data_IF_236336781491
#
_entry.id   IF_236336781491
#
_cell.length_a   1.000
_cell.length_b   1.000
_cell.length_c   1.000
_cell.angle_alpha   90.00
_cell.angle_beta   90.00
_cell.angle_gamma   90.00
#
_symmetry.space_group_name_H-M   'P 1'
#
loop_
_entity.id
_entity.type
_entity.pdbx_description
1 polymer ?
#
# COMPACT_ATOMS: atom_id res chain seq x y z
N UNK A 1 -3.05 -18.29 13.93
CA UNK A 1 -4.45 -18.44 15.21
C UNK A 1 -3.22 -18.42 16.26
N UNK A 2 -2.37 -19.74 16.51
CA UNK A 2 -1.24 -19.72 17.63
C UNK A 2 -0.53 -18.67 17.95
N UNK A 3 0.29 -18.54 16.80
CA UNK A 3 1.19 -17.27 16.27
C UNK A 3 0.70 -15.21 16.59
N UNK A 4 -0.43 -15.30 16.54
CA UNK A 4 -0.93 -14.13 16.96
C UNK A 4 -1.38 -14.16 18.37
N UNK A 5 -2.00 -15.13 19.06
CA UNK A 5 -2.32 -15.19 20.40
C UNK A 5 -0.81 -14.87 21.21
N UNK A 6 -0.11 -16.02 20.74
CA UNK A 6 1.57 -15.16 21.00
C UNK A 6 1.94 -14.00 20.87
N UNK A 7 1.98 -13.07 19.76
CA UNK A 7 2.23 -12.32 19.89
C UNK A 7 1.61 -11.40 20.36
N UNK A 8 0.41 -11.44 21.04
CA UNK A 8 -0.67 -10.75 21.47
C UNK A 8 0.01 -10.68 23.00
N UNK A 9 0.37 -11.97 23.39
CA UNK A 9 0.60 -12.31 25.17
C UNK A 9 2.40 -11.83 25.06
N UNK A 10 2.81 -11.73 24.05
CA UNK A 10 4.46 -10.93 24.03
C UNK A 10 4.42 -9.55 24.51
N UNK A 11 2.94 -8.77 23.52
CA UNK A 11 2.92 -7.46 23.67
C UNK A 11 2.23 -7.27 25.07
N UNK A 12 1.33 -7.87 25.90
CA UNK A 12 0.82 -8.33 27.26
C UNK A 12 2.07 -7.94 28.30
N UNK A 13 2.76 -8.92 28.33
CA UNK A 13 3.80 -9.27 28.69
C UNK A 13 4.96 -8.37 28.94
N UNK A 14 5.15 -7.38 27.84
CA UNK A 14 5.94 -6.12 27.29
C UNK A 14 5.34 -4.61 28.08
N UNK A 15 3.93 -4.59 27.88
CA UNK A 15 3.62 -3.33 28.62
C UNK A 15 3.28 -3.53 29.91
N UNK A 16 3.04 -4.54 31.09
CA UNK A 16 3.14 -5.67 31.61
C UNK A 16 4.26 -4.85 32.74
N UNK A 17 5.25 -5.64 31.86
CA UNK A 17 6.77 -5.28 32.23
C UNK A 17 7.29 -4.06 32.71
N UNK A 18 7.37 -3.28 31.84
CA UNK A 18 7.48 -1.99 32.06
C UNK A 18 6.37 -1.13 32.26
N UNK A 19 5.21 -1.55 33.20
CA UNK A 19 4.96 -0.51 34.04
C UNK A 19 3.83 0.58 33.23
N UNK A 20 3.21 0.11 32.05
CA UNK A 20 2.20 0.82 30.61
C UNK A 20 1.10 0.41 30.99
N UNK A 21 0.39 0.41 32.23
CA UNK A 21 -0.93 0.16 32.80
C UNK A 21 -1.92 0.97 31.69
N UNK A 22 -2.30 2.05 32.06
CA UNK A 22 -3.03 2.69 30.82
C UNK A 22 -2.77 1.83 29.45
N UNK A 23 -2.20 1.95 28.90
CA UNK A 23 -1.90 1.09 27.87
C UNK A 23 -2.26 -0.46 27.44
N UNK A 24 -1.69 -0.87 28.38
CA UNK A 24 -2.29 -1.87 28.13
C UNK A 24 -4.03 -1.97 28.59
N UNK A 25 -4.40 -1.53 29.31
CA UNK A 25 -5.98 -1.73 29.52
C UNK A 25 -6.78 -0.63 27.89
N UNK A 26 -6.06 -0.03 27.35
CA UNK A 26 -6.42 0.48 26.25
C UNK A 26 -6.23 -0.84 25.42
N UNK A 27 -5.24 -1.29 25.03
CA UNK A 27 -4.96 -2.45 24.21
C UNK A 27 -5.77 -3.95 24.42
N UNK A 28 -5.45 -4.28 25.48
CA UNK A 28 -7.20 -4.99 26.23
C UNK A 28 -8.35 -4.55 25.55
N UNK A 29 -8.73 -3.70 25.92
CA UNK A 29 -10.39 -3.42 25.46
C UNK A 29 -10.56 -3.13 23.57
N UNK A 30 -9.47 -2.47 23.27
CA UNK A 30 -9.51 -2.75 21.62
C UNK A 30 -9.37 -4.46 20.96
N UNK A 31 -8.48 -4.84 21.58
CA UNK A 31 -8.42 -6.49 21.13
C UNK A 31 -9.75 -7.38 21.63
N UNK A 32 -10.12 -7.12 22.42
CA UNK A 32 -11.79 -7.73 22.66
C UNK A 32 -12.64 -7.31 21.87
N UNK A 33 -12.30 -6.20 21.27
CA UNK A 33 -13.64 -5.81 20.04
C UNK A 33 -13.30 -6.20 18.43
N UNK A 34 -13.55 -7.43 18.39
CA UNK A 34 -13.01 -8.20 16.92
C UNK A 34 -13.51 -7.54 15.72
N UNK A 35 -14.05 -5.92 16.06
CA UNK A 35 -15.12 -5.28 14.82
C UNK A 35 -13.47 -4.72 14.29
N UNK A 36 -12.48 -4.99 14.76
CA UNK A 36 -10.91 -4.53 14.15
C UNK A 36 -10.54 -5.15 12.66
N UNK A 37 -10.85 -6.43 12.48
CA UNK A 37 -10.66 -7.30 11.50
C UNK A 37 -10.65 -6.80 10.05
N UNK A 38 -12.32 -6.02 9.99
CA UNK A 38 -12.49 -5.08 8.51
C UNK A 38 -12.71 -3.83 8.53
N UNK A 39 -12.94 -3.48 10.03
CA UNK A 39 -12.19 -1.69 10.18
C UNK A 39 -10.88 -1.08 9.77
N UNK A 40 -9.44 -2.24 9.73
CA UNK A 40 -8.28 -2.27 9.28
C UNK A 40 -7.89 -2.25 7.83
N UNK A 41 -8.65 -2.75 6.95
CA UNK A 41 -8.83 -2.90 5.63
C UNK A 41 -9.19 -1.78 5.17
N UNK A 42 -10.68 -1.21 5.34
CA UNK A 42 -10.65 0.15 4.80
C UNK A 42 -10.14 1.34 5.78
N UNK A 43 -9.79 1.66 6.64
CA UNK A 43 -8.78 1.82 6.97
C UNK A 43 -7.23 2.32 6.40
N UNK A 44 -6.49 0.89 5.90
CA UNK A 44 -5.91 1.06 5.12
C UNK A 44 -6.12 1.64 3.37
N UNK A 45 -6.73 0.85 2.88
CA UNK A 45 -7.53 1.50 1.65
C UNK A 45 -7.81 2.99 1.49
N UNK A 46 -8.16 3.77 2.45
CA UNK A 46 -8.16 4.95 2.95
C UNK A 46 -6.81 5.59 2.87
N UNK A 47 -5.74 5.06 3.61
CA UNK A 47 -4.81 5.33 3.74
C UNK A 47 -3.95 5.34 2.40
N UNK A 48 -4.38 4.64 1.50
CA UNK A 48 -3.38 4.73 0.27
C UNK A 48 -4.39 5.80 -0.71
N UNK A 49 -5.54 5.66 -0.47
CA UNK A 49 -6.38 6.07 -1.24
C UNK A 49 -6.93 7.78 -1.43
N UNK A 50 -7.14 7.79 -0.11
CA UNK A 50 -7.52 9.34 0.68
C UNK A 50 -6.26 9.79 1.19
N UNK A 51 -5.66 9.63 1.72
CA UNK A 51 -4.24 10.37 2.76
C UNK A 51 -3.38 10.38 1.69
N UNK A 52 -2.26 9.33 1.35
CA UNK A 52 -1.35 9.10 0.42
C UNK A 52 -1.39 9.50 -1.03
N UNK A 53 -1.78 9.28 -1.20
CA UNK A 53 -2.03 10.09 -2.71
C UNK A 53 -2.31 11.48 -3.06
N UNK A 54 -3.32 11.47 -2.49
CA UNK A 54 -4.17 12.53 -2.87
C UNK A 54 -2.99 13.90 -1.92
N UNK A 55 -2.64 13.31 -0.97
CA UNK A 55 -1.05 14.28 -0.52
C UNK A 55 0.08 14.18 -0.97
N UNK A 56 0.19 13.19 -2.10
CA UNK A 56 1.83 13.48 -2.47
C UNK A 56 2.73 12.38 -1.62
N UNK A 57 2.45 11.64 -0.72
CA UNK A 57 3.61 11.62 0.01
C UNK A 57 3.52 10.02 -0.62
N UNK A 58 4.74 9.83 -1.22
CA UNK A 58 5.22 8.60 -2.09
C UNK A 58 5.94 7.93 -1.07
N UNK A 59 6.91 8.59 -0.27
CA UNK A 59 7.92 7.63 1.00
C UNK A 59 6.97 6.70 1.90
N UNK A 60 5.28 6.73 2.25
CA UNK A 60 4.89 6.63 3.19
C UNK A 60 4.03 5.50 2.34
N UNK A 61 3.30 5.63 1.55
CA UNK A 61 3.17 4.68 0.22
C UNK A 61 4.15 3.45 -0.01
N UNK A 62 5.10 3.61 -0.34
CA UNK A 62 6.38 2.74 -0.47
C UNK A 62 6.54 1.83 0.75
N UNK A 63 6.81 2.83 1.71
CA UNK A 63 7.03 1.81 3.19
C UNK A 63 5.63 0.90 3.65
N UNK A 64 5.04 1.63 3.18
CA UNK A 64 3.49 0.68 3.58
C UNK A 64 3.50 -0.91 2.53
N UNK A 65 4.08 -0.64 1.42
CA UNK A 65 4.16 -1.92 0.68
C UNK A 65 5.43 -2.62 1.48
N UNK A 66 6.69 -2.13 1.86
CA UNK A 66 7.40 -3.12 2.06
C UNK A 66 6.84 -3.46 3.12
N UNK A 67 6.36 -3.14 4.02
CA UNK A 67 5.83 -3.69 5.04
C UNK A 67 5.07 -4.73 5.04
N UNK A 68 4.28 -4.42 4.17
CA UNK A 68 3.58 -5.58 3.84
C UNK A 68 4.27 -6.52 3.12
N UNK A 69 5.46 -6.72 2.59
CA UNK A 69 6.14 -7.41 1.93
C UNK A 69 6.75 -8.16 2.80
N UNK A 70 7.30 -7.46 4.24
CA UNK A 70 7.91 -7.97 5.47
C UNK A 70 6.96 -9.07 6.48
N UNK A 71 5.79 -8.92 6.27
CA UNK A 71 4.58 -9.46 6.96
C UNK A 71 4.63 -11.28 6.03
N UNK A 72 5.07 -11.30 4.61
CA UNK A 72 4.69 -12.60 4.57
C UNK A 72 6.02 -13.24 4.46
N UNK A 73 5.86 -14.55 4.36
CA UNK A 73 7.23 -15.80 4.32
C UNK A 73 7.55 -15.99 2.86
N UNK A 74 8.46 -16.57 3.09
CA UNK A 74 9.35 -16.89 1.48
C UNK A 74 8.82 -17.67 0.78
N UNK A 75 8.18 -18.59 1.13
CA UNK A 75 7.06 -19.73 1.07
C UNK A 75 6.11 -19.12 -0.12
N UNK A 76 5.53 -17.97 0.75
CA UNK A 76 4.26 -17.30 0.19
C UNK A 76 4.36 -16.50 -1.35
N UNK A 77 5.23 -17.16 -2.12
CA UNK A 77 5.77 -16.78 -3.31
C UNK A 77 4.23 -15.88 -4.49
N UNK A 78 2.87 -16.69 -4.05
CA UNK A 78 1.99 -15.97 -5.06
C UNK A 78 1.39 -14.90 -4.42
N UNK A 79 1.60 -14.53 -3.32
CA UNK A 79 0.80 -13.27 -2.33
C UNK A 79 2.06 -12.44 -2.67
N UNK A 80 3.62 -12.93 -2.59
CA UNK A 80 4.22 -11.72 -2.96
C UNK A 80 4.23 -10.79 -4.40
N UNK A 81 3.96 -11.95 -5.06
CA UNK A 81 4.17 -11.76 -6.54
C UNK A 81 2.57 -10.76 -6.72
N UNK A 82 1.64 -11.02 -6.04
CA UNK A 82 0.27 -10.26 -6.69
C UNK A 82 0.31 -9.33 -5.75
N UNK A 83 1.10 -8.65 -4.41
CA UNK A 83 1.22 -7.71 -4.01
C UNK A 83 2.08 -6.63 -4.47
N UNK A 84 3.21 -7.42 -5.27
CA UNK A 84 4.18 -6.67 -6.06
C UNK A 84 3.49 -6.12 -7.28
N UNK A 85 2.60 -6.95 -8.23
CA UNK A 85 1.92 -6.18 -9.12
C UNK A 85 0.74 -5.46 -8.87
N UNK A 86 0.61 -5.33 -7.30
CA UNK A 86 -0.90 -4.13 -6.84
C UNK A 86 0.17 -3.36 -6.68
N UNK A 87 1.44 -3.35 -5.84
CA UNK A 87 2.33 -1.99 -5.75
C UNK A 87 2.26 -1.18 -7.29
N UNK A 88 2.64 -1.75 -8.30
CA UNK A 88 2.95 -1.26 -9.54
C UNK A 88 1.84 -0.81 -9.99
N UNK A 89 0.64 -1.13 -10.02
CA UNK A 89 -0.52 -0.51 -10.19
C UNK A 89 -0.89 0.77 -9.60
N UNK A 90 -0.68 1.17 -8.40
CA UNK A 90 -0.83 1.77 -7.30
C UNK A 90 0.00 2.75 -7.36
N UNK A 91 0.87 2.71 -7.74
CA UNK A 91 2.64 3.41 -7.99
C UNK A 91 2.21 4.09 -9.18
N UNK A 92 1.91 3.72 -10.17
CA UNK A 92 1.33 4.15 -12.07
C UNK A 92 -0.27 5.31 -11.26
N UNK A 93 -0.96 4.78 -10.49
CA UNK A 93 -1.75 5.88 -10.62
C UNK A 93 -1.43 6.73 -9.55
N UNK A 94 -0.70 6.76 -8.10
CA UNK A 94 -0.09 7.62 -8.05
C UNK A 94 0.59 8.55 -8.76
N UNK A 95 1.12 8.81 -9.61
CA UNK A 95 1.68 9.13 -10.76
C UNK A 95 0.69 9.50 -11.98
N UNK A 96 -0.02 9.06 -12.33
CA UNK A 96 -1.38 9.62 -13.25
C UNK A 96 -2.32 10.51 -12.50
N UNK A 97 -2.51 10.42 -10.99
CA UNK A 97 -3.33 11.30 -10.35
C UNK A 97 -2.21 12.98 -9.87
N UNK A 98 -1.05 12.17 -9.96
CA UNK A 98 -0.34 13.46 -9.82
C UNK A 98 -0.18 14.61 -10.81
N UNK A 99 -0.55 14.14 -12.58
CA UNK A 99 -0.36 14.60 -13.45
C UNK A 99 -1.79 15.36 -13.65
N UNK A 100 -2.71 14.56 -13.18
CA UNK A 100 -4.16 15.25 -13.63
C UNK A 100 -4.27 15.96 -12.62
N UNK A 101 -3.34 16.35 -11.59
CA UNK A 101 -3.80 17.57 -10.48
C UNK A 101 -2.62 18.78 -10.80
N UNK A 102 -2.46 18.34 -11.65
CA UNK A 102 -1.12 19.67 -12.48
C UNK A 102 0.18 19.63 -11.34
N UNK A 103 0.83 18.22 -10.75
CA UNK A 103 1.89 18.36 -9.67
C UNK A 103 2.59 17.63 -10.48
N UNK A 104 3.25 17.95 -11.98
CA UNK A 104 4.67 16.95 -11.97
C UNK A 104 5.73 16.97 -11.46
N UNK A 105 6.13 18.77 -10.76
CA UNK A 105 7.07 18.67 -9.66
C UNK A 105 6.50 17.36 -8.60
N UNK A 106 5.80 16.72 -8.40
CA UNK A 106 5.79 15.59 -7.41
C UNK A 106 5.91 14.26 -8.21
N UNK A 107 6.02 14.36 -9.50
CA UNK A 107 6.08 13.11 -10.37
C UNK A 107 7.45 12.80 -10.44
N UNK A 108 8.16 14.37 -10.87
CA UNK A 108 9.61 14.08 -10.72
C UNK A 108 10.45 13.85 -9.77
N UNK A 109 9.72 14.52 -8.30
CA UNK A 109 10.49 14.04 -6.65
C UNK A 109 10.62 12.61 -6.75
N UNK A 110 9.26 11.83 -7.06
CA UNK A 110 9.22 10.51 -6.78
C UNK A 110 10.14 9.65 -7.61
N UNK A 111 10.49 9.94 -9.05
CA UNK A 111 11.68 9.49 -9.55
C UNK A 111 13.13 9.65 -9.08
N UNK A 112 13.09 10.72 -8.78
CA UNK A 112 14.49 11.17 -8.45
C UNK A 112 14.97 10.19 -6.75
N UNK A 113 13.44 10.19 -6.29
CA UNK A 113 13.86 9.52 -4.87
C UNK A 113 13.54 7.96 -5.02
N UNK A 114 13.09 7.48 -5.82
CA UNK A 114 12.46 5.90 -6.30
C UNK A 114 13.12 5.52 -6.96
N UNK A 115 13.54 6.40 -8.56
CA UNK A 115 13.54 5.86 -9.94
C UNK A 115 15.17 4.81 -10.13
N UNK A 116 16.11 4.80 -9.71
CA UNK A 116 16.91 3.83 -9.21
C UNK A 116 16.47 2.43 -8.95
N UNK A 117 15.66 1.87 -7.80
CA UNK A 117 15.06 1.01 -7.25
C UNK A 117 14.13 0.85 -8.04
N UNK A 118 13.07 1.58 -8.91
CA UNK A 118 12.17 1.29 -9.95
C UNK A 118 12.84 0.56 -11.25
N UNK A 119 13.77 1.32 -11.92
CA UNK A 119 14.85 0.67 -12.90
C UNK A 119 15.61 -0.91 -12.79
N UNK A 120 15.94 -1.51 -11.49
CA UNK A 120 16.49 -2.50 -11.05
C UNK A 120 15.11 -3.67 -11.25
N UNK A 121 13.99 -3.52 -11.38
CA UNK A 121 12.53 -4.32 -11.16
C UNK A 121 11.91 -4.98 -12.22
N UNK A 122 12.82 -4.63 -13.59
CA UNK A 122 12.28 -5.77 -14.68
C UNK A 122 10.22 -5.40 -15.01
N UNK A 123 10.14 -3.93 -14.61
CA UNK A 123 8.46 -4.06 -14.75
C UNK A 123 8.15 -2.80 -15.87
N UNK A 124 8.88 -2.23 -17.07
CA UNK A 124 9.12 -1.11 -17.96
C UNK A 124 8.74 -0.09 -17.19
N UNK A 125 9.31 0.65 -16.15
CA UNK A 125 9.53 1.85 -15.59
C UNK A 125 10.11 3.21 -16.56
N UNK A 126 10.63 2.91 -17.58
CA UNK A 126 11.80 3.55 -18.38
C UNK A 126 11.17 4.40 -18.78
N UNK A 127 9.56 4.29 -19.29
CA UNK A 127 8.82 4.93 -20.22
C UNK A 127 8.02 5.98 -19.50
N UNK A 128 7.96 5.71 -18.21
CA UNK A 128 6.84 6.48 -17.30
C UNK A 128 7.56 7.57 -17.04
N UNK A 129 9.35 7.75 -16.80
CA UNK A 129 10.33 8.51 -16.92
C UNK A 129 10.00 9.70 -17.57
N UNK A 130 8.99 9.81 -18.58
CA UNK A 130 8.92 10.60 -20.11
C UNK A 130 7.99 11.44 -19.26
N UNK A 131 6.66 10.66 -18.70
CA UNK A 131 5.50 10.99 -18.86
C UNK A 131 4.83 12.93 -18.05
N UNK A 132 6.00 13.12 -16.78
CA UNK A 132 5.86 14.79 -16.39
C UNK A 132 5.83 15.59 -17.74
N UNK A 133 6.83 15.58 -18.73
CA UNK A 133 7.17 16.38 -19.80
C UNK A 133 6.41 15.94 -21.17
N UNK A 134 5.55 15.09 -20.72
CA UNK A 134 4.44 14.84 -22.55
C UNK A 134 2.98 15.94 -21.80
N UNK A 135 2.97 16.45 -23.07
CA UNK A 135 1.97 17.52 -22.72
C UNK A 135 0.18 17.04 -22.71
N UNK A 136 -0.40 15.96 -23.00
CA UNK A 136 -1.24 15.03 -23.18
C UNK A 136 -1.21 13.36 -22.85
N UNK A 137 -0.73 13.59 -21.52
CA UNK A 137 -0.28 11.87 -21.20
C UNK A 137 -1.95 10.98 -21.36
N UNK A 138 -3.27 11.84 -21.35
CA UNK A 138 -4.14 10.45 -21.43
C UNK A 138 -4.59 10.31 -23.37
N UNK A 139 -3.79 11.10 -23.59
CA UNK A 139 -3.95 11.00 -25.09
C UNK A 139 -2.89 9.99 -25.79
N UNK A 140 -1.75 9.98 -24.87
CA UNK A 140 -0.67 8.86 -25.58
C UNK A 140 -0.88 7.45 -25.45
N UNK A 141 -1.04 6.37 -26.53
CA UNK A 141 -1.14 5.38 -26.63
C UNK A 141 -0.32 4.16 -25.32
N UNK A 142 0.81 4.83 -24.68
CA UNK A 142 0.72 4.06 -23.77
C UNK A 142 0.27 4.24 -22.68
N UNK A 143 -0.06 5.87 -22.22
CA UNK A 143 -0.49 6.17 -20.82
C UNK A 143 -2.18 5.93 -20.68
N UNK A 144 -2.97 6.35 -21.60
CA UNK A 144 -4.11 6.63 -22.25
C UNK A 144 -5.46 5.65 -21.16
N UNK A 145 -4.88 4.39 -21.10
CA UNK A 145 -5.42 3.24 -20.50
C UNK A 145 -5.66 3.85 -18.68
N UNK A 146 -4.33 4.13 -18.21
CA UNK A 146 -4.46 4.53 -16.78
C UNK A 146 -5.10 5.14 -16.49
N UNK A 147 -5.37 6.56 -17.80
CA UNK A 147 -6.34 7.80 -17.07
C UNK A 147 -7.79 7.74 -16.84
N UNK A 148 -7.70 5.83 -17.40
CA UNK A 148 -9.58 5.72 -17.53
C UNK A 148 -10.19 5.35 -16.56
N UNK A 149 -11.22 5.97 -16.26
CA UNK A 149 -12.17 5.13 -14.79
C UNK A 149 -12.35 3.55 -14.84
N UNK A 150 -12.52 3.31 -15.91
CA UNK A 150 -12.39 1.71 -15.79
C UNK A 150 -11.22 1.04 -15.63
N UNK A 151 -9.68 1.48 -15.66
CA UNK A 151 -8.99 1.20 -14.54
C UNK A 151 -8.77 1.22 -13.60
N UNK A 152 -9.22 2.83 -13.37
CA UNK A 152 -8.82 2.89 -11.70
C UNK A 152 -10.05 1.98 -10.83
N UNK A 153 -11.32 2.00 -11.00
CA UNK A 153 -12.03 1.05 -10.39
C UNK A 153 -12.02 -0.51 -10.82
N UNK A 154 -11.05 -0.78 -11.70
CA UNK A 154 -10.72 -2.54 -11.58
C UNK A 154 -9.57 -2.34 -10.30
N UNK A 155 -8.56 -1.54 -10.50
CA UNK A 155 -7.67 -1.05 -9.22
C UNK A 155 -8.20 -0.76 -7.83
N UNK A 156 -8.94 -0.08 -7.62
CA UNK A 156 -10.41 0.01 -6.47
C UNK A 156 -10.28 -1.52 -5.69
N UNK A 157 -11.22 -2.32 -6.78
CA UNK A 157 -11.10 -3.88 -6.45
C UNK A 157 -10.16 -4.40 -6.40
N UNK A 158 -9.47 -4.86 -7.21
CA UNK A 158 -8.01 -5.19 -6.80
C UNK A 158 -7.70 -5.45 -5.21
N UNK A 159 -6.85 -4.06 -5.12
CA UNK A 159 -6.76 -3.73 -3.56
C UNK A 159 -7.53 -4.02 -2.64
N UNK A 160 -8.87 -4.13 -2.78
CA UNK A 160 -9.92 -4.10 -1.57
C UNK A 160 -10.30 -5.92 -1.54
N UNK A 161 -9.75 -6.56 -2.76
CA UNK A 161 -10.05 -7.91 -2.88
C UNK A 161 -8.82 -8.39 -2.58
N UNK A 162 -7.38 -7.94 -2.57
CA UNK A 162 -6.51 -8.56 -2.06
C UNK A 162 -6.21 -8.36 -0.33
N UNK A 163 -6.70 -6.78 -0.28
CA UNK A 163 -6.54 -6.19 1.54
C UNK A 163 -7.59 -7.67 2.38
N UNK A 164 -8.60 -7.85 1.70
CA UNK A 164 -9.67 -8.62 2.00
C UNK A 164 -9.42 -10.41 2.30
N UNK A 165 -8.32 -10.86 0.93
CA UNK A 165 -7.64 -11.94 1.28
C UNK A 165 -6.11 -11.61 2.32
N UNK A 166 -5.53 -10.87 2.80
CA UNK A 166 -4.47 -11.04 3.25
C UNK A 166 -4.97 -11.04 5.02
N UNK A 167 -6.25 -10.32 5.30
CA UNK A 167 -7.05 -10.38 6.76
C UNK A 167 -8.07 -11.28 6.93
N UNK A 168 -8.46 -11.46 6.08
CA UNK A 168 -9.72 -13.03 5.98
C UNK A 168 -8.55 -14.26 6.35
N UNK A 169 -7.59 -14.31 5.21
CA UNK A 169 -7.11 -15.89 4.99
C UNK A 169 -5.80 -15.87 6.17
N UNK A 170 -6.30 -15.27 7.11
CA UNK A 170 -4.62 -15.53 8.03
C UNK A 170 -3.49 -15.29 7.83
N UNK A 171 -3.20 -14.97 7.06
CA UNK A 171 -1.45 -14.44 6.09
C UNK A 171 -1.29 -13.19 7.01
N UNK A 172 -1.67 -12.62 7.96
CA UNK A 172 -0.97 -11.19 8.63
C UNK A 172 -2.22 -11.65 10.13
N UNK A 173 -2.05 -13.03 10.01
CA UNK A 173 -2.66 -13.40 11.91
C UNK A 173 -2.16 -14.48 11.95
#
# INVERSE_FOLDING_TARGET
>A
MENMKYAEELVREFLFFRGFTSTLQSFDKELSTDIGRSFHKDQIFDLIFSLYIPKFNSQSLISLFTFFKQCFSASETLMITTLSKLQISVLRYYIVYAVQSGRNDKVIDFFKLHGADLLQRDQDWMSWFAIPYIKNPNLDPLFRVYFSKEWFDALNLSVRNFLSEIFNGTHIL
#
